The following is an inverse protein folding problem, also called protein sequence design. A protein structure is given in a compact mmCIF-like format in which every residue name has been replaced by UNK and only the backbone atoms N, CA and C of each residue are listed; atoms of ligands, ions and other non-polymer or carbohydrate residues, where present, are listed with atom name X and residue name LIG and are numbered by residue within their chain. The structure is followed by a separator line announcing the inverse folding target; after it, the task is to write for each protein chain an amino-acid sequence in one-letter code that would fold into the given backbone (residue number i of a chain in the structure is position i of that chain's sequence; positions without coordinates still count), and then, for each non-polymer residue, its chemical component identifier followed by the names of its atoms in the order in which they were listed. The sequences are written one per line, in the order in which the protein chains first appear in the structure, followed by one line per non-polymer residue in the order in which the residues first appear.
data_IF_320919183540
#
_entry.id   IF_320919183540
#
_cell.length_a   1.000
_cell.length_b   1.000
_cell.length_c   1.000
_cell.angle_alpha   90.00
_cell.angle_beta   90.00
_cell.angle_gamma   90.00
#
_symmetry.space_group_name_H-M   'P 1'
#
loop_
_entity.id
_entity.type
_entity.pdbx_description
1 polymer ?
#
# COMPACT_ATOMS: atom_id res chain seq x y z
N UNK A 1 -14.83 -22.89 -5.11
CA UNK A 1 -14.54 -24.98 -4.98
C UNK A 1 -16.06 -24.97 -3.92
N UNK A 2 -16.34 -26.15 -4.27
CA UNK A 2 -17.38 -26.84 -3.61
C UNK A 2 -17.28 -26.68 -1.93
N UNK A 3 -18.44 -26.72 -1.58
CA UNK A 3 -18.34 -26.98 0.01
C UNK A 3 -18.17 -28.33 0.55
N UNK A 4 -18.22 -29.34 -0.08
CA UNK A 4 -17.63 -30.89 0.22
C UNK A 4 -16.48 -31.39 0.06
N UNK A 5 -16.09 -30.38 -0.73
CA UNK A 5 -14.51 -30.40 -0.41
C UNK A 5 -13.39 -29.38 0.62
N UNK A 6 -14.19 -28.46 0.71
CA UNK A 6 -13.68 -27.92 1.92
C UNK A 6 -13.92 -28.81 3.25
N UNK A 7 -15.20 -29.14 3.11
CA UNK A 7 -15.52 -29.87 4.72
C UNK A 7 -14.78 -31.17 4.31
N UNK A 8 -14.37 -32.17 3.44
CA UNK A 8 -13.67 -32.89 3.38
C UNK A 8 -12.35 -32.64 3.98
N UNK A 9 -11.83 -31.67 3.58
CA UNK A 9 -10.33 -31.26 3.63
C UNK A 9 -10.26 -30.66 5.54
N UNK A 10 -11.12 -29.99 5.71
CA UNK A 10 -11.33 -29.90 7.21
C UNK A 10 -11.79 -30.86 8.38
N UNK A 11 -12.35 -31.93 7.77
CA UNK A 11 -12.34 -33.19 8.89
C UNK A 11 -10.57 -33.47 8.61
N UNK A 12 -9.88 -33.55 7.49
CA UNK A 12 -8.61 -34.57 7.83
C UNK A 12 -7.83 -34.14 8.67
N UNK A 13 -7.94 -32.34 8.94
CA UNK A 13 -7.14 -31.63 9.60
C UNK A 13 -7.42 -31.98 10.76
N UNK A 14 -8.42 -31.46 11.15
CA UNK A 14 -9.40 -31.60 12.64
C UNK A 14 -9.27 -33.57 13.31
N UNK A 15 -9.02 -34.14 12.78
CA UNK A 15 -9.18 -35.98 13.24
C UNK A 15 -8.16 -35.64 14.20
N UNK A 16 -8.67 -36.94 14.93
CA UNK A 16 -9.97 -37.36 15.45
C UNK A 16 -11.49 -37.07 16.09
N UNK A 17 -11.09 -36.02 16.25
CA UNK A 17 -12.25 -34.66 16.73
C UNK A 17 -13.23 -34.71 15.83
N UNK A 18 -14.48 -35.22 15.92
CA UNK A 18 -15.37 -34.79 14.59
C UNK A 18 -16.32 -33.62 14.86
N UNK A 19 -16.26 -32.45 15.25
CA UNK A 19 -17.42 -31.29 15.07
C UNK A 19 -18.80 -31.70 14.87
N UNK A 20 -19.96 -31.06 14.52
CA UNK A 20 -20.84 -31.14 14.31
C UNK A 20 -21.03 -30.45 12.97
N UNK A 21 -21.38 -31.31 12.55
CA UNK A 21 -21.77 -30.94 10.53
C UNK A 21 -22.32 -29.77 10.09
N UNK A 22 -23.30 -29.42 10.63
CA UNK A 22 -23.64 -28.01 10.74
C UNK A 22 -23.01 -26.73 10.91
N UNK A 23 -21.93 -26.98 12.21
CA UNK A 23 -21.26 -25.84 12.32
C UNK A 23 -20.04 -25.53 11.35
N UNK A 24 -19.68 -26.91 11.00
CA UNK A 24 -19.04 -26.91 10.26
C UNK A 24 -19.18 -25.88 8.67
N UNK A 25 -20.37 -26.55 7.99
CA UNK A 25 -21.11 -26.14 6.68
C UNK A 25 -21.28 -24.12 7.59
N UNK A 26 -21.88 -23.97 8.39
CA UNK A 26 -21.65 -22.55 8.56
C UNK A 26 -20.46 -21.78 8.68
N UNK A 27 -19.22 -22.07 8.93
CA UNK A 27 -18.32 -21.67 9.32
C UNK A 27 -17.85 -21.65 7.85
N UNK A 28 -17.90 -22.80 7.03
CA UNK A 28 -17.19 -22.95 5.58
C UNK A 28 -17.64 -22.12 4.50
N UNK A 29 -19.31 -21.73 5.25
CA UNK A 29 -19.69 -21.04 4.13
C UNK A 29 -19.90 -19.47 3.65
N UNK A 30 -18.81 -19.05 4.69
CA UNK A 30 -18.27 -17.35 5.01
C UNK A 30 -17.25 -17.57 4.07
N UNK A 31 -16.71 -18.12 3.35
CA UNK A 31 -15.28 -18.66 2.69
C UNK A 31 -15.80 -18.17 1.21
N UNK A 32 -16.01 -17.56 0.58
CA UNK A 32 -16.39 -17.15 -0.76
C UNK A 32 -15.35 -16.20 -1.19
N UNK A 33 -13.94 -17.40 -1.72
CA UNK A 33 -12.72 -17.41 -1.92
C UNK A 33 -13.07 -18.10 -3.16
N UNK A 34 -12.66 -17.15 -4.88
CA UNK A 34 -12.27 -17.93 -5.82
C UNK A 34 -10.77 -18.42 -5.85
N UNK A 35 -10.14 -18.02 -5.04
CA UNK A 35 -8.47 -18.40 -5.23
C UNK A 35 -8.50 -19.52 -4.59
N UNK A 36 -7.70 -20.64 -5.02
CA UNK A 36 -7.24 -22.02 -4.18
C UNK A 36 -6.08 -21.62 -3.21
N UNK A 37 -5.36 -20.72 -3.37
CA UNK A 37 -4.23 -20.80 -2.99
C UNK A 37 -4.83 -19.88 -1.76
N UNK A 38 -5.13 -18.67 -1.39
CA UNK A 38 -6.24 -18.57 -0.04
C UNK A 38 -6.93 -19.51 0.58
N UNK A 39 -7.20 -20.04 0.21
CA UNK A 39 -7.80 -21.32 1.14
C UNK A 39 -7.34 -22.25 1.83
N UNK A 40 -6.14 -22.83 0.66
CA UNK A 40 -4.56 -23.18 1.67
C UNK A 40 -3.97 -22.34 2.44
N UNK A 41 -4.02 -21.12 2.72
CA UNK A 41 -3.11 -20.36 3.33
C UNK A 41 -3.90 -20.27 4.54
N UNK A 42 -5.42 -20.09 4.15
CA UNK A 42 -6.49 -20.37 5.76
C UNK A 42 -6.31 -21.57 6.58
N UNK A 43 -6.40 -22.70 5.50
CA UNK A 43 -6.29 -24.46 6.12
C UNK A 43 -5.55 -24.32 6.70
N UNK A 44 -3.97 -24.14 6.38
CA UNK A 44 -2.72 -24.16 7.05
C UNK A 44 -2.39 -24.00 8.51
N UNK A 45 -3.43 -22.62 8.54
CA UNK A 45 -3.46 -22.10 9.86
C UNK A 45 -4.73 -22.87 11.07
N UNK A 46 -5.17 -24.10 10.55
CA UNK A 46 -6.43 -24.79 11.63
C UNK A 46 -5.56 -25.95 12.30
N UNK A 47 -4.68 -26.29 12.30
CA UNK A 47 -3.85 -27.00 13.05
C UNK A 47 -3.11 -26.39 14.56
N UNK A 48 -3.20 -24.85 14.55
CA UNK A 48 -2.68 -24.17 15.27
C UNK A 48 -3.84 -24.05 16.13
N UNK A 49 -5.37 -23.60 15.65
CA UNK A 49 -5.89 -22.98 16.26
C UNK A 49 -6.87 -24.15 17.22
N UNK A 50 -7.40 -24.97 16.43
CA UNK A 50 -8.44 -26.06 16.41
C UNK A 50 -7.74 -26.91 18.43
N UNK A 51 -6.72 -27.05 18.14
CA UNK A 51 -6.32 -27.97 19.88
C UNK A 51 -6.95 -26.61 20.88
N UNK A 52 -6.39 -25.24 20.30
CA UNK A 52 -6.90 -24.39 21.98
C UNK A 52 -8.27 -23.88 21.65
N UNK A 53 -9.31 -24.06 20.81
CA UNK A 53 -10.59 -24.06 20.84
C UNK A 53 -11.12 -23.99 19.36
N UNK A 54 -12.11 -25.22 19.60
CA UNK A 54 -13.07 -25.39 18.74
C UNK A 54 -14.07 -23.98 18.23
N UNK A 55 -14.59 -23.29 19.22
CA UNK A 55 -15.69 -22.28 18.86
C UNK A 55 -14.12 -21.26 18.43
N UNK A 56 -13.41 -20.79 18.52
CA UNK A 56 -12.26 -19.99 17.92
C UNK A 56 -11.92 -20.21 16.61
N UNK A 57 -11.66 -21.84 16.65
CA UNK A 57 -11.28 -22.06 15.04
C UNK A 57 -12.87 -21.31 14.35
N UNK A 58 -13.68 -21.73 14.35
CA UNK A 58 -15.41 -21.49 13.88
C UNK A 58 -15.14 -19.74 13.51
N UNK A 59 -14.91 -19.10 14.40
CA UNK A 59 -14.81 -17.73 14.49
C UNK A 59 -13.47 -17.37 13.47
N UNK A 60 -12.51 -17.97 13.31
CA UNK A 60 -11.53 -17.73 13.15
C UNK A 60 -12.22 -18.03 11.22
N UNK A 61 -12.75 -18.92 10.96
CA UNK A 61 -12.91 -19.36 9.36
C UNK A 61 -14.10 -18.50 9.23
N UNK A 62 -14.73 -17.93 9.77
CA UNK A 62 -15.94 -17.31 9.46
C UNK A 62 -14.90 -15.62 9.05
N UNK A 63 -14.08 -15.34 9.54
CA UNK A 63 -13.32 -14.15 9.50
C UNK A 63 -12.23 -13.96 8.58
N UNK A 64 -11.67 -15.08 8.17
CA UNK A 64 -10.66 -15.06 7.27
C UNK A 64 -10.89 -14.95 6.27
N UNK A 65 -11.50 -15.03 5.24
CA UNK A 65 -11.95 -14.45 3.93
C UNK A 65 -11.56 -13.02 3.95
N UNK A 66 -12.22 -12.22 4.81
CA UNK A 66 -11.92 -10.63 4.66
C UNK A 66 -10.83 -10.50 4.89
N UNK A 67 -10.10 -11.36 6.22
CA UNK A 67 -8.20 -11.08 6.62
C UNK A 67 -7.30 -11.31 5.30
N UNK A 68 -7.75 -12.25 4.60
CA UNK A 68 -6.53 -12.82 3.61
C UNK A 68 -6.72 -11.80 2.21
N UNK A 69 -7.63 -10.55 2.08
CA UNK A 69 -7.48 -9.67 1.13
C UNK A 69 -7.02 -8.54 1.43
N UNK A 70 -6.80 -8.73 3.03
CA UNK A 70 -5.84 -7.36 3.32
C UNK A 70 -4.57 -8.12 3.58
N UNK A 71 -4.16 -9.01 4.28
CA UNK A 71 -2.84 -9.78 4.48
C UNK A 71 -2.11 -10.31 3.81
N UNK A 72 -0.58 -10.52 3.56
CA UNK A 72 0.13 -11.09 2.94
C UNK A 72 0.24 -12.10 3.83
N UNK A 73 0.95 -13.54 3.20
CA UNK A 73 0.76 -15.50 3.40
C UNK A 73 1.58 -15.03 4.92
N UNK A 74 2.20 -14.11 5.07
CA UNK A 74 3.26 -14.01 6.21
C UNK A 74 3.01 -13.33 7.40
N UNK A 75 2.10 -12.48 7.01
CA UNK A 75 1.20 -11.44 8.06
C UNK A 75 -0.20 -12.19 8.47
N UNK A 76 -0.54 -12.88 7.41
CA UNK A 76 -1.41 -14.18 7.84
C UNK A 76 -1.23 -14.74 9.37
N UNK A 77 -0.01 -15.42 9.29
CA UNK A 77 0.41 -16.41 10.50
C UNK A 77 0.66 -15.56 11.49
N UNK A 78 1.12 -14.10 11.21
CA UNK A 78 1.14 -13.24 12.50
C UNK A 78 -0.39 -12.87 13.11
N UNK A 79 -0.86 -12.78 12.69
CA UNK A 79 -2.51 -12.61 12.99
C UNK A 79 -2.82 -13.31 13.52
N UNK A 80 -2.37 -14.61 13.15
CA UNK A 80 -3.40 -15.67 14.11
C UNK A 80 -2.35 -15.89 15.33
N UNK A 81 -1.11 -15.90 15.18
CA UNK A 81 -0.68 -15.54 16.24
C UNK A 81 -0.92 -14.51 17.54
N UNK A 82 -1.31 -13.58 17.53
CA UNK A 82 -2.19 -12.32 17.86
C UNK A 82 -3.39 -12.40 18.16
N UNK A 83 -3.82 -13.31 17.27
CA UNK A 83 -5.60 -14.04 18.08
C UNK A 83 -5.69 -15.04 18.78
N UNK A 84 -4.21 -15.89 18.97
CA UNK A 84 -3.97 -17.15 19.69
C UNK A 84 -3.74 -15.77 21.23
N UNK A 85 -2.96 -14.99 21.25
CA UNK A 85 -2.45 -14.40 22.03
C UNK A 85 -3.86 -13.62 23.12
N UNK A 86 -4.33 -13.03 22.13
CA UNK A 86 -5.67 -12.34 22.43
C UNK A 86 -6.57 -13.12 22.88
N UNK A 87 -6.67 -14.50 22.49
CA UNK A 87 -7.85 -15.48 23.26
C UNK A 87 -7.23 -15.75 24.62
N UNK A 88 -6.15 -15.96 24.99
CA UNK A 88 -5.31 -16.42 26.21
C UNK A 88 -5.80 -15.50 27.30
N UNK A 89 -5.39 -13.78 26.97
CA UNK A 89 -5.58 -13.01 27.47
C UNK A 89 -7.13 -12.62 27.87
N UNK A 90 -7.66 -12.61 26.76
CA UNK A 90 -9.48 -11.81 26.77
C UNK A 90 -10.21 -12.84 26.59
N UNK A 91 -10.25 -14.27 26.32
CA UNK A 91 -11.37 -14.84 26.16
C UNK A 91 -11.73 -14.73 24.45
N UNK A 92 -12.97 -15.82 24.26
CA UNK A 92 -13.20 -15.54 22.84
C UNK A 92 -13.83 -14.58 22.71
N UNK A 93 -14.64 -13.58 23.38
CA UNK A 93 -15.03 -12.44 22.82
C UNK A 93 -13.84 -11.38 22.70
N UNK A 94 -12.54 -11.56 23.62
CA UNK A 94 -11.51 -10.74 23.17
C UNK A 94 -11.09 -10.74 21.75
N UNK A 95 -11.29 -12.20 21.42
CA UNK A 95 -10.34 -13.11 20.11
C UNK A 95 -11.58 -12.15 18.71
N UNK A 96 -12.88 -12.61 19.11
CA UNK A 96 -13.16 -11.96 18.26
C UNK A 96 -13.64 -10.23 17.72
N UNK A 97 -13.05 -9.48 18.62
CA UNK A 97 -12.81 -8.37 18.48
C UNK A 97 -11.61 -7.84 18.00
N UNK A 98 -10.66 -8.62 17.88
CA UNK A 98 -9.45 -8.48 17.19
C UNK A 98 -9.88 -8.90 15.94
N UNK A 99 -10.90 -9.93 15.46
CA UNK A 99 -11.15 -10.43 14.12
C UNK A 99 -11.61 -9.33 13.59
N UNK A 100 -12.70 -8.41 14.27
CA UNK A 100 -13.68 -7.63 13.85
C UNK A 100 -13.34 -6.48 12.82
N UNK A 101 -11.64 -6.07 12.68
CA UNK A 101 -11.30 -4.67 11.85
C UNK A 101 -9.30 -5.31 12.26
N UNK A 102 -9.54 -6.04 11.06
CA UNK A 102 -7.73 -6.69 10.72
C UNK A 102 -7.29 -5.31 10.33
N UNK A 103 -7.57 -4.70 9.56
CA UNK A 103 -6.85 -3.34 8.31
C UNK A 103 -6.71 -2.57 9.82
N UNK A 104 -7.40 -2.12 10.49
CA UNK A 104 -7.50 -1.36 11.19
C UNK A 104 -6.63 -1.12 12.92
N UNK A 105 -6.34 -2.50 13.44
CA UNK A 105 -6.18 -2.96 14.36
C UNK A 105 -4.76 -3.95 14.28
N UNK A 106 -5.08 -4.72 13.24
CA UNK A 106 -3.86 -5.88 13.12
C UNK A 106 -2.62 -5.12 12.24
N UNK A 107 -3.01 -4.76 11.19
CA UNK A 107 -2.05 -3.94 10.21
C UNK A 107 -1.81 -3.01 10.72
N UNK A 108 -2.43 -1.94 11.27
CA UNK A 108 -1.78 -0.80 12.10
C UNK A 108 -0.49 -1.11 13.61
N UNK A 109 -1.32 -2.13 14.00
CA UNK A 109 -0.11 -2.80 14.59
C UNK A 109 1.01 -3.15 14.42
N UNK A 110 0.72 -3.89 13.70
CA UNK A 110 2.36 -4.88 12.58
C UNK A 110 3.26 -3.71 12.03
N UNK A 111 2.40 -3.32 11.05
CA UNK A 111 3.02 -2.37 10.21
C UNK A 111 3.65 -0.57 10.74
N UNK A 112 2.70 -0.32 12.09
CA UNK A 112 3.17 0.95 13.19
C UNK A 112 4.43 -0.28 14.02
N UNK A 113 4.45 -1.31 14.31
CA UNK A 113 6.02 -1.93 14.94
C UNK A 113 7.01 -1.81 14.13
N UNK A 114 6.78 -1.75 13.18
CA UNK A 114 7.21 -2.36 11.48
C UNK A 114 7.70 -0.47 11.05
N UNK A 115 6.89 0.33 11.35
CA UNK A 115 7.23 1.89 11.30
C UNK A 115 8.84 2.32 11.15
N UNK A 116 8.51 3.20 10.08
CA UNK A 116 9.98 3.49 10.43
C UNK A 116 9.97 5.31 10.13
N UNK A 117 10.43 5.96 11.63
CA UNK A 117 10.38 7.38 11.23
C UNK A 117 11.52 8.28 10.87
N UNK A 118 10.94 8.92 10.20
CA UNK A 118 11.77 10.00 9.49
C UNK A 118 12.87 10.56 10.14
N UNK A 119 12.39 10.57 11.19
CA UNK A 119 13.60 11.05 12.84
C UNK A 119 15.05 10.11 12.78
N UNK A 120 14.26 8.73 12.61
CA UNK A 120 15.97 7.71 13.05
C UNK A 120 16.47 8.02 11.60
N UNK A 121 16.04 8.43 10.72
CA UNK A 121 16.67 8.16 9.02
C UNK A 121 17.35 9.55 8.61
N UNK A 122 16.67 10.54 8.91
CA UNK A 122 16.90 11.66 8.63
C UNK A 122 18.46 12.19 7.99
N UNK A 123 19.44 11.90 9.48
CA UNK A 123 21.03 11.88 8.95
C UNK A 123 21.39 11.63 7.38
N UNK A 124 20.77 10.24 7.29
CA UNK A 124 21.42 9.59 6.45
C UNK A 124 20.45 9.96 4.80
N UNK A 125 19.66 10.14 5.21
CA UNK A 125 18.66 10.67 3.46
C UNK A 125 18.98 11.98 3.81
N UNK A 126 18.91 12.94 4.64
CA UNK A 126 19.69 14.35 4.37
C UNK A 126 20.82 14.49 3.58
N UNK A 127 21.89 13.80 3.63
CA UNK A 127 23.01 13.68 3.25
C UNK A 127 23.03 12.84 1.59
N UNK A 128 22.07 12.00 1.85
CA UNK A 128 21.66 11.36 0.32
C UNK A 128 21.38 12.62 -0.67
N UNK A 129 20.22 13.43 -0.65
CA UNK A 129 19.27 14.36 -0.67
C UNK A 129 20.37 15.48 -0.94
N UNK A 130 21.08 16.02 -0.25
CA UNK A 130 22.06 16.95 -0.37
C UNK A 130 23.15 16.77 -1.66
N UNK A 131 23.47 15.04 -1.67
CA UNK A 131 24.42 14.61 -2.16
C UNK A 131 23.91 14.77 -4.20
N UNK A 132 22.41 14.77 -4.16
CA UNK A 132 22.13 14.93 -4.95
C UNK A 132 21.54 16.39 -5.41
N UNK A 133 21.08 16.77 -4.84
CA UNK A 133 21.10 18.18 -5.16
C UNK A 133 22.28 19.69 -5.50
N UNK A 134 23.29 19.11 -4.72
CA UNK A 134 24.52 19.86 -5.09
C UNK A 134 24.32 21.23 -4.08
N UNK A 135 23.33 21.16 -3.22
CA UNK A 135 23.41 22.07 -2.08
C UNK A 135 22.63 20.91 -0.79
N UNK A 136 22.53 22.36 0.16
CA UNK A 136 21.83 21.60 1.26
C UNK A 136 20.42 21.82 0.79
N UNK A 137 19.38 20.64 1.01
CA UNK A 137 18.02 21.07 0.98
C UNK A 137 17.67 19.87 2.02
N UNK A 138 17.01 20.62 3.28
CA UNK A 138 16.30 20.23 4.37
C UNK A 138 15.07 19.33 4.12
N UNK A 139 15.51 18.25 4.90
CA UNK A 139 14.00 17.19 5.39
C UNK A 139 13.31 17.79 6.19
N UNK A 140 11.69 18.17 5.82
CA UNK A 140 10.84 18.66 7.06
C UNK A 140 9.80 17.59 7.26
N UNK A 141 9.56 17.01 8.63
CA UNK A 141 8.32 15.99 8.85
C UNK A 141 7.04 16.78 8.07
N UNK A 142 5.78 16.29 7.62
CA UNK A 142 4.61 16.93 6.97
C UNK A 142 3.65 15.55 7.27
N UNK A 143 2.49 15.67 6.55
CA UNK A 143 1.67 14.60 6.35
C UNK A 143 1.66 14.11 5.38
N UNK A 144 2.15 14.79 3.76
CA UNK A 144 1.93 14.69 3.04
C UNK A 144 3.68 15.24 2.14
N UNK A 145 3.92 13.66 1.15
CA UNK A 145 4.81 14.24 0.41
C UNK A 145 5.28 15.28 -0.61
N UNK A 146 5.91 16.81 -0.21
CA UNK A 146 5.70 17.48 -1.18
C UNK A 146 7.11 18.75 -1.42
N UNK A 147 7.22 19.61 -1.99
CA UNK A 147 8.78 20.68 -1.73
C UNK A 147 8.00 22.00 -2.08
N UNK A 148 8.65 22.75 -1.64
CA UNK A 148 8.52 23.97 -1.73
C UNK A 148 9.60 24.84 -2.14
N UNK A 149 10.39 24.26 -2.88
CA UNK A 149 11.92 25.00 -3.78
C UNK A 149 12.82 24.85 -2.69
N UNK A 150 13.24 24.84 -1.34
CA UNK A 150 13.95 24.96 -0.42
C UNK A 150 14.37 23.52 0.82
N UNK A 151 12.77 23.27 0.37
CA UNK A 151 12.93 22.11 1.32
C UNK A 151 11.81 21.19 0.90
N UNK A 152 12.43 19.30 1.71
CA UNK A 152 11.60 18.47 1.15
C UNK A 152 10.49 17.59 2.13
N UNK A 153 9.66 18.14 1.86
CA UNK A 153 8.31 17.74 3.13
C UNK A 153 8.23 15.99 3.31
N UNK A 154 8.13 15.12 3.76
CA UNK A 154 8.16 13.46 4.00
C UNK A 154 7.08 13.23 5.01
N UNK A 155 6.66 12.68 4.96
CA UNK A 155 5.67 11.53 6.16
C UNK A 155 6.48 11.80 7.26
N UNK A 156 5.83 11.73 8.71
CA UNK A 156 6.95 11.31 9.71
C UNK A 156 7.52 10.35 10.08
N UNK A 157 6.51 9.14 9.57
CA UNK A 157 6.48 7.95 9.63
C UNK A 157 5.88 7.12 8.43
N UNK A 158 6.63 6.08 8.13
CA UNK A 158 6.43 5.29 6.86
C UNK A 158 6.25 3.79 7.49
N UNK A 159 5.15 3.25 7.70
CA UNK A 159 4.91 1.81 7.82
C UNK A 159 3.88 0.98 7.04
N UNK A 160 4.56 1.10 5.34
CA UNK A 160 4.04 0.16 4.89
C UNK A 160 4.06 -1.40 4.19
N UNK A 161 5.67 -1.71 4.91
CA UNK A 161 6.21 -2.57 4.51
C UNK A 161 6.26 -3.26 5.94
N UNK A 162 6.52 -4.67 6.61
CA UNK A 162 6.94 -5.11 7.83
C UNK A 162 8.40 -5.36 7.98
N UNK A 163 9.20 -4.65 6.82
CA UNK A 163 10.48 -4.78 6.52
C UNK A 163 10.93 -3.20 6.77
N UNK A 164 12.06 -2.70 7.72
CA UNK A 164 12.26 -1.42 7.72
C UNK A 164 13.27 -1.07 6.62
N UNK A 165 13.56 -1.86 6.10
CA UNK A 165 14.83 -1.61 4.87
C UNK A 165 13.81 -1.23 3.27
N UNK A 166 12.82 -1.87 3.67
CA UNK A 166 11.78 -1.30 2.43
C UNK A 166 11.23 0.05 2.96
N UNK A 167 10.36 0.34 4.15
CA UNK A 167 9.80 1.36 4.39
C UNK A 167 11.23 2.56 4.62
N UNK A 168 12.90 2.03 4.53
CA UNK A 168 13.57 3.12 4.37
C UNK A 168 13.82 3.52 2.52
N UNK A 169 13.90 3.01 1.92
CA UNK A 169 13.65 2.41 0.32
C UNK A 169 12.72 3.66 -0.27
N UNK A 170 11.44 3.38 0.69
CA UNK A 170 10.30 4.13 0.25
C UNK A 170 10.44 5.25 0.34
N UNK A 171 11.12 5.64 1.72
CA UNK A 171 11.51 7.05 1.88
C UNK A 171 12.43 7.88 0.65
N UNK A 172 13.54 7.26 0.94
CA UNK A 172 14.44 7.46 -0.33
C UNK A 172 13.84 7.55 -1.55
N UNK A 173 12.70 7.24 -2.29
CA UNK A 173 12.08 7.07 -3.71
C UNK A 173 10.97 8.07 -3.39
N UNK A 174 10.71 8.66 -1.87
CA UNK A 174 9.76 9.82 -2.23
C UNK A 174 10.90 10.84 -2.34
N UNK A 175 11.95 10.99 -1.72
CA UNK A 175 12.69 12.39 -1.36
C UNK A 175 13.41 12.16 -2.56
N UNK A 176 13.60 11.21 -3.45
CA UNK A 176 14.36 11.31 -4.91
C UNK A 176 13.18 11.89 -5.73
N UNK A 177 12.14 11.37 -5.59
CA UNK A 177 11.28 12.11 -6.36
C UNK A 177 10.87 13.49 -6.15
N UNK A 178 10.69 13.78 -4.86
CA UNK A 178 10.78 15.49 -4.66
C UNK A 178 11.84 16.11 -4.87
N UNK A 179 12.96 15.90 -5.12
CA UNK A 179 14.41 16.25 -5.52
C UNK A 179 13.64 16.40 -7.26
N UNK A 180 13.77 14.81 -7.72
CA UNK A 180 13.64 15.31 -9.51
C UNK A 180 12.86 16.13 -9.85
N UNK A 181 11.41 16.54 -8.77
CA UNK A 181 10.18 17.53 -9.58
C UNK A 181 11.49 18.99 -10.10
N UNK A 182 12.30 19.50 -8.50
CA UNK A 182 12.79 20.53 -8.62
C UNK A 182 13.70 20.50 -9.71
N UNK A 183 14.77 19.61 -9.77
CA UNK A 183 15.66 19.28 -11.16
C UNK A 183 14.95 19.23 -12.59
N UNK A 184 14.29 19.04 -12.37
CA UNK A 184 12.77 18.65 -13.66
C UNK A 184 12.44 20.19 -13.94
N UNK A 185 12.21 21.19 -13.22
CA UNK A 185 11.69 22.29 -12.94
C UNK A 185 9.96 22.16 -12.94
N UNK A 186 9.56 21.40 -12.20
CA UNK A 186 8.00 21.12 -12.35
C UNK A 186 7.15 22.30 -11.90
N UNK A 187 7.76 22.80 -11.37
CA UNK A 187 7.41 24.20 -10.57
C UNK A 187 7.15 25.69 -11.15
N UNK A 188 7.98 25.47 -12.42
CA UNK A 188 8.47 26.57 -13.69
C UNK A 188 7.10 27.04 -14.21
N UNK A 189 6.56 28.69 -14.53
CA UNK A 189 5.92 28.52 -15.62
C UNK A 189 6.23 28.43 -16.92
N UNK A 190 5.20 27.41 -17.55
CA UNK A 190 5.81 27.24 -19.05
C UNK A 190 6.13 28.31 -20.34
N UNK A 191 7.31 28.13 -20.57
CA UNK A 191 7.96 28.73 -21.10
C UNK A 191 7.40 29.61 -22.58
N UNK A 192 6.87 30.80 -22.48
CA UNK A 192 6.45 31.92 -23.12
C UNK A 192 5.05 32.74 -22.01
N UNK A 193 4.60 32.34 -20.81
CA UNK A 193 4.02 32.45 -20.09
C UNK A 193 4.40 33.54 -19.20
N UNK A 194 3.85 34.53 -18.97
CA UNK A 194 4.09 36.00 -18.17
C UNK A 194 4.59 36.35 -17.15
N UNK A 195 5.54 36.38 -16.71
CA UNK A 195 5.91 36.66 -15.51
C UNK A 195 4.70 38.10 -14.39
N UNK A 196 3.94 37.92 -13.99
CA UNK A 196 3.20 38.57 -13.81
C UNK A 196 3.66 38.89 -12.29
N UNK A 197 3.32 40.46 -11.64
CA UNK A 197 3.65 40.71 -10.19
C UNK A 197 2.45 40.25 -9.19
N UNK A 198 1.99 39.62 -9.50
CA UNK A 198 0.55 38.84 -8.86
C UNK A 198 0.75 37.91 -7.90
N UNK A 199 0.61 38.36 -7.00
CA UNK A 199 0.96 37.11 -5.24
C UNK A 199 0.63 35.79 -5.56
N UNK A 200 -0.17 35.54 -6.80
CA UNK A 200 -0.53 33.67 -7.01
C UNK A 200 0.69 33.02 -7.71
N UNK A 201 0.77 32.07 -7.30
CA UNK A 201 1.81 31.38 -8.27
C UNK A 201 1.93 31.25 -9.93
N UNK A 202 3.45 30.85 -10.17
CA UNK A 202 2.75 30.88 -12.18
C UNK A 202 2.17 29.54 -12.53
N UNK A 203 1.97 28.50 -11.96
CA UNK A 203 1.30 27.41 -12.25
C UNK A 203 -0.12 27.91 -11.91
N UNK A 204 -0.52 28.69 -10.97
CA UNK A 204 -2.07 28.65 -10.88
C UNK A 204 -2.78 29.66 -11.46
N UNK A 205 -1.47 30.81 -12.06
CA UNK A 205 -1.97 31.74 -12.85
C UNK A 205 -2.42 30.98 -14.53
N UNK A 206 -1.60 30.29 -14.56
CA UNK A 206 -1.68 28.94 -15.83
C UNK A 206 -2.83 28.48 -15.83
N UNK A 207 -2.99 27.47 -14.54
CA UNK A 207 -4.15 26.52 -15.23
C UNK A 207 -5.53 27.49 -14.93
N UNK A 208 -5.69 28.52 -14.00
CA UNK A 208 -7.03 29.27 -14.33
C UNK A 208 -7.16 30.00 -15.79
N UNK A 209 -6.01 30.04 -16.64
CA UNK A 209 -6.31 30.24 -18.53
C UNK A 209 -7.32 29.06 -18.88
N UNK A 210 -7.90 27.87 -18.52
CA UNK A 210 -8.28 26.85 -19.32
C UNK A 210 -9.69 26.74 -18.66
N UNK A 211 -10.22 26.51 -19.79
CA UNK A 211 -11.74 26.75 -19.03
C UNK A 211 -12.65 25.81 -17.95
N UNK A 212 -11.41 24.19 -17.96
CA UNK A 212 -11.38 23.26 -16.61
C UNK A 212 -9.99 23.87 -16.12
N UNK A 213 -9.99 24.48 -14.68
CA UNK A 213 -9.11 24.64 -14.33
C UNK A 213 -8.07 23.03 -13.94
N UNK A 214 -8.74 22.30 -13.09
CA UNK A 214 -8.95 21.01 -11.88
C UNK A 214 -8.42 20.03 -13.00
N UNK A 215 -9.01 19.98 -14.31
CA UNK A 215 -8.57 19.20 -15.07
C UNK A 215 -7.47 19.33 -15.81
N UNK A 216 -7.37 20.47 -15.93
CA UNK A 216 -5.66 20.94 -16.33
C UNK A 216 -4.44 20.37 -15.55
N UNK A 217 -4.88 21.00 -14.52
CA UNK A 217 -4.16 20.63 -13.17
C UNK A 217 -3.73 19.16 -13.19
N UNK A 218 -4.69 18.29 -13.02
CA UNK A 218 -4.56 16.64 -13.08
C UNK A 218 -3.71 16.39 -14.38
N UNK A 219 -4.20 16.38 -15.45
CA UNK A 219 -3.32 16.10 -17.02
C UNK A 219 -2.04 16.58 -16.79
N UNK A 220 -1.72 17.90 -16.28
CA UNK A 220 -0.51 18.30 -16.10
C UNK A 220 0.29 17.78 -15.15
N UNK A 221 -0.08 17.28 -13.90
CA UNK A 221 0.64 16.46 -12.86
C UNK A 221 0.57 15.06 -13.41
N UNK A 222 0.08 14.23 -14.23
CA UNK A 222 -0.09 13.29 -15.04
C UNK A 222 1.36 13.04 -15.80
N UNK A 223 1.19 13.98 -16.74
CA UNK A 223 2.42 14.22 -17.79
C UNK A 223 3.91 14.45 -16.47
N UNK A 224 3.86 15.75 -15.97
CA UNK A 224 4.55 16.20 -14.89
C UNK A 224 5.29 14.71 -14.10
N UNK A 225 4.59 13.48 -13.75
CA UNK A 225 4.78 12.57 -12.77
C UNK A 225 5.81 11.34 -13.94
N UNK A 226 4.79 11.66 -14.81
CA UNK A 226 5.91 10.93 -15.83
C UNK A 226 7.06 10.92 -16.33
N UNK A 227 7.45 12.06 -16.93
CA UNK A 227 8.36 13.10 -16.88
C UNK A 227 9.70 12.83 -16.05
N UNK A 228 9.15 13.10 -14.54
CA UNK A 228 10.06 12.65 -13.36
C UNK A 228 10.40 11.57 -13.24
N UNK A 229 9.65 10.57 -13.45
CA UNK A 229 9.69 8.95 -13.41
C UNK A 229 11.37 8.54 -14.72
N UNK A 230 11.18 9.35 -16.02
CA UNK A 230 11.66 9.63 -16.82
C UNK A 230 13.18 9.58 -16.49
N UNK A 231 12.96 10.95 -15.83
CA UNK A 231 14.23 11.44 -15.16
C UNK A 231 15.19 10.74 -14.16
N UNK A 232 14.15 9.86 -13.29
CA UNK A 232 14.41 9.01 -12.26
C UNK A 232 15.15 7.63 -12.85
N UNK A 233 14.49 7.05 -13.21
CA UNK A 233 15.03 5.98 -14.20
C UNK A 233 16.22 6.25 -15.31
N UNK A 234 16.78 7.26 -15.73
CA UNK A 234 18.10 8.18 -16.27
C UNK A 234 18.85 8.45 -15.16
N UNK A 235 18.91 9.18 -14.47
CA UNK A 235 19.60 9.82 -13.34
C UNK A 235 19.87 8.37 -12.10
N UNK A 236 19.12 8.01 -11.88
CA UNK A 236 18.96 7.15 -10.35
C UNK A 236 18.80 5.56 -10.66
N UNK A 237 19.29 4.86 -11.80
CA UNK A 237 18.70 3.47 -12.49
C UNK A 237 18.66 2.50 -11.20
N UNK A 238 19.97 2.65 -10.38
CA UNK A 238 19.85 1.53 -9.58
C UNK A 238 18.73 1.71 -8.74
N UNK A 239 18.67 2.51 -7.71
CA UNK A 239 17.25 3.01 -6.68
C UNK A 239 16.02 2.64 -7.39
N UNK A 240 15.94 3.25 -8.97
CA UNK A 240 14.22 2.70 -9.66
C UNK A 240 14.30 0.98 -9.82
N UNK A 241 15.21 0.25 -10.02
CA UNK A 241 15.41 -0.79 -10.25
C UNK A 241 14.93 -1.72 -8.54
N UNK A 242 15.41 -1.25 -7.41
CA UNK A 242 14.88 -1.67 -6.30
C UNK A 242 13.76 -0.95 -6.06
N UNK A 243 13.08 0.10 -6.32
CA UNK A 243 11.71 0.51 -6.06
C UNK A 243 10.73 0.13 -6.76
N UNK A 244 11.29 -0.88 -7.90
CA UNK A 244 10.03 -1.18 -8.66
C UNK A 244 8.98 -2.49 -8.06
N UNK A 245 9.65 -3.62 -7.30
CA UNK A 245 8.76 -4.07 -6.96
C UNK A 245 7.74 -3.65 -5.71
N UNK A 246 8.25 -2.28 -5.09
CA UNK A 246 7.47 -2.10 -3.95
C UNK A 246 6.38 -0.98 -5.38
N UNK A 247 6.65 -0.39 -6.32
CA UNK A 247 5.66 0.20 -6.98
C UNK A 247 4.70 -0.64 -7.50
N UNK A 248 5.04 -1.97 -7.89
CA UNK A 248 4.21 -2.44 -8.70
C UNK A 248 2.87 -3.15 -7.25
N UNK A 249 3.51 -3.37 -6.17
CA UNK A 249 2.66 -3.74 -4.86
C UNK A 249 1.97 -2.87 -4.38
N UNK A 250 2.00 -1.24 -4.26
CA UNK A 250 1.42 -0.18 -3.98
C UNK A 250 0.10 0.33 -5.30
N UNK A 251 0.68 -0.35 -6.44
CA UNK A 251 -0.67 0.00 -7.65
C UNK A 251 -1.85 -1.38 -7.22
N UNK A 252 -1.17 -2.54 -6.91
CA UNK A 252 -2.06 -3.70 -6.73
C UNK A 252 -3.12 -3.34 -5.59
N UNK A 253 -2.81 -2.68 -4.53
CA UNK A 253 -3.43 -2.59 -3.48
C UNK A 253 -4.52 -1.03 -3.98
N UNK A 254 -4.07 -0.34 -4.93
CA UNK A 254 -5.29 0.66 -5.03
C UNK A 254 -6.30 0.32 -5.92
N UNK A 255 -6.19 -1.40 -6.40
CA UNK A 255 -7.55 -1.81 -6.63
C UNK A 255 -9.10 -1.88 -6.67
N UNK A 256 -9.07 -1.78 -5.44
CA UNK A 256 -10.11 -2.38 -4.18
C UNK A 256 -11.64 -1.86 -4.32
N UNK A 257 -11.20 -0.68 -4.96
CA UNK A 257 -12.03 0.03 -3.86
C UNK A 257 -12.88 1.49 -4.94
N UNK A 258 -12.32 1.93 -5.76
CA UNK A 258 -13.19 2.84 -6.59
C UNK A 258 -13.58 2.68 -8.18
N UNK A 259 -14.43 3.71 -8.98
CA UNK A 259 -14.35 3.20 -10.39
C UNK A 259 -13.29 4.02 -10.64
N UNK A 260 -12.33 3.99 -11.01
CA UNK A 260 -11.09 4.70 -11.50
C UNK A 260 -11.40 5.12 -13.18
N UNK A 261 -11.40 6.79 -12.36
CA UNK A 261 -11.27 7.44 -13.92
C UNK A 261 -10.47 6.66 -15.05
N UNK A 262 -10.31 7.41 -16.09
CA UNK A 262 -9.71 7.37 -17.39
C UNK A 262 -7.77 7.57 -16.84
N UNK A 263 -7.84 8.77 -16.31
CA UNK A 263 -6.82 9.59 -15.88
C UNK A 263 -6.53 8.20 -14.58
N UNK A 264 -6.99 7.56 -13.36
CA UNK A 264 -6.26 6.98 -12.76
C UNK A 264 -5.96 5.81 -13.34
N UNK A 265 -6.34 5.21 -14.57
CA UNK A 265 -6.05 4.32 -14.99
C UNK A 265 -4.62 4.20 -15.93
N UNK A 266 -4.12 5.55 -16.62
CA UNK A 266 -3.39 6.03 -16.91
C UNK A 266 -2.28 6.18 -15.83
N UNK A 267 -2.53 6.59 -14.93
CA UNK A 267 -1.61 7.16 -13.94
C UNK A 267 -0.94 5.59 -13.78
N UNK A 268 -1.93 4.81 -13.36
CA UNK A 268 -1.66 3.07 -12.63
C UNK A 268 -0.79 2.45 -13.48
N UNK A 269 -0.99 2.86 -15.38
CA UNK A 269 -0.16 1.86 -16.32
C UNK A 269 0.89 3.00 -16.72
N UNK A 270 1.44 3.98 -15.94
CA UNK A 270 2.51 4.34 -15.81
C UNK A 270 3.64 4.31 -15.04
N UNK A 271 3.15 3.93 -13.38
CA UNK A 271 3.76 2.97 -12.33
C UNK A 271 4.36 1.66 -12.81
N UNK A 272 3.52 0.94 -13.75
CA UNK A 272 4.03 -0.47 -14.28
C UNK A 272 4.35 -0.23 -15.75
N UNK A 273 4.96 1.03 -15.65
CA UNK A 273 5.45 1.00 -17.08
C UNK A 273 4.64 0.18 -18.27
N UNK A 274 3.40 -0.17 -18.13
CA UNK A 274 2.36 -0.46 -19.09
C UNK A 274 1.09 0.52 -19.80
N UNK A 275 1.26 0.90 -21.27
CA UNK A 275 0.65 1.99 -21.68
C UNK A 275 -0.63 1.16 -22.24
N UNK A 276 -1.91 1.74 -21.92
CA UNK A 276 -3.02 0.90 -22.49
C UNK A 276 -2.92 1.08 -24.40
N UNK A 277 -3.22 -0.22 -24.99
CA UNK A 277 -2.84 -0.25 -26.57
C UNK A 277 -4.03 0.47 -27.16
N UNK A 278 -3.69 1.51 -27.82
CA UNK A 278 -4.46 2.67 -28.51
C UNK A 278 -5.98 1.47 -29.40
N UNK A 279 -7.02 1.49 -28.65
CA UNK A 279 -7.49 0.99 -29.20
C UNK A 279 -7.99 0.71 -30.84
N UNK A 280 -8.03 -0.71 -30.82
CA UNK A 280 -8.48 -1.11 -32.21
C UNK A 280 -9.55 -1.08 -32.96
N UNK A 281 -10.00 0.31 -32.41
CA UNK A 281 -11.77 0.27 -32.77
C UNK A 281 -11.67 1.72 -33.83
N UNK A 282 -11.60 1.35 -35.23
CA UNK A 282 -11.90 2.12 -35.98
C UNK A 282 -12.52 3.35 -36.47
#
# INVERSE_FOLDING_TARGET
MELEILKEKFYRLVAPSLPNEWDVEEALSGLTLDDAQQIEEIFAQIPAIWPVSHSLCFSYLSAAGPAVACLAPEELSLWVHGLLDCYETKGLRGAQLFMEDVAEHFLRQIRGQGGLRLADVRPRLQTYVSGLAGRELPLVAAEAAATDGESIFLPAEIGLYADQERNFLFFKLIASFQWACLHAGVFAAPPGFPSGKKKAHPLERFFSTFARPDQARSLYHFFETARVLAVLKKELPGLMRQAEPLLGQLALSADDSQELTLLDHLQQGLLRDEWPEPGRDG
#
